data_IF_733541363542
#
_entry.id   IF_733541363542
#
_cell.length_a   1.000
_cell.length_b   1.000
_cell.length_c   1.000
_cell.angle_alpha   90.00
_cell.angle_beta   90.00
_cell.angle_gamma   90.00
#
_symmetry.space_group_name_H-M   'P 1'
#
loop_
_entity.id
_entity.type
_entity.pdbx_description
1 polymer ?
#
# COMPACT_ATOMS: atom_id res chain seq x y z
N UNK A 1 7.88 -5.37 -4.17
CA UNK A 1 7.87 -5.99 -5.13
C UNK A 1 6.16 -7.12 -4.62
N UNK A 2 5.75 -6.94 -5.53
CA UNK A 2 4.71 -8.58 -5.01
C UNK A 2 5.30 -9.58 -4.96
N UNK A 3 4.74 -10.52 -3.91
CA UNK A 3 5.21 -11.67 -3.74
C UNK A 3 5.64 -12.70 -5.22
N UNK A 4 4.66 -12.52 -6.00
CA UNK A 4 4.77 -13.26 -7.52
C UNK A 4 6.35 -12.93 -7.88
N UNK A 5 6.92 -11.71 -8.01
CA UNK A 5 7.61 -10.89 -8.51
C UNK A 5 9.02 -11.39 -8.03
N UNK A 6 9.27 -11.55 -6.82
CA UNK A 6 10.29 -11.74 -5.90
C UNK A 6 10.46 -12.93 -6.19
N UNK A 7 9.20 -14.13 -6.06
CA UNK A 7 9.46 -15.34 -6.60
C UNK A 7 10.15 -15.82 -7.82
N UNK A 8 9.63 -15.04 -8.75
CA UNK A 8 10.73 -15.23 -10.11
C UNK A 8 11.99 -14.43 -10.08
N UNK A 9 11.98 -13.62 -9.66
CA UNK A 9 13.53 -13.17 -9.35
C UNK A 9 14.63 -14.41 -8.76
N UNK A 10 14.14 -14.51 -7.52
CA UNK A 10 15.15 -14.94 -6.57
C UNK A 10 14.71 -16.73 -6.25
N UNK A 11 13.54 -17.48 -6.80
CA UNK A 11 13.47 -18.63 -6.91
C UNK A 11 13.33 -19.11 -5.69
N UNK A 12 12.89 -20.41 -4.89
CA UNK A 12 12.90 -20.91 -3.91
C UNK A 12 13.90 -20.80 -2.85
N UNK A 13 14.23 -19.98 -2.51
CA UNK A 13 15.19 -19.89 -1.33
C UNK A 13 15.18 -19.05 -0.24
N UNK A 14 16.28 -19.16 0.66
CA UNK A 14 15.47 -18.55 2.20
C UNK A 14 15.42 -16.66 2.23
N UNK A 15 16.16 -16.03 0.92
CA UNK A 15 16.09 -14.66 0.93
C UNK A 15 14.80 -14.34 0.33
N UNK A 16 13.61 -15.63 -0.40
CA UNK A 16 12.63 -15.13 -0.86
C UNK A 16 11.80 -14.11 0.17
N UNK A 17 11.87 -14.96 1.40
CA UNK A 17 11.05 -14.38 2.45
C UNK A 17 11.47 -12.65 2.95
N UNK A 18 12.95 -12.66 3.29
CA UNK A 18 14.16 -11.96 4.21
C UNK A 18 13.46 -10.74 2.69
N UNK A 19 13.56 -10.53 1.20
CA UNK A 19 13.16 -9.60 0.53
C UNK A 19 12.15 -9.37 -0.02
N UNK A 20 10.92 -10.41 0.39
CA UNK A 20 9.35 -9.98 0.44
C UNK A 20 9.53 -9.18 1.48
N UNK A 21 9.29 -9.83 2.77
CA UNK A 21 8.95 -8.95 3.80
C UNK A 21 9.62 -7.44 4.11
N UNK A 22 11.20 -7.44 3.17
CA UNK A 22 11.43 -6.01 3.55
C UNK A 22 10.47 -4.92 2.66
N UNK A 23 10.87 -5.74 1.24
CA UNK A 23 9.73 -4.64 0.67
C UNK A 23 8.12 -4.51 0.88
N UNK A 24 7.57 -5.19 1.34
CA UNK A 24 6.64 -5.29 2.60
C UNK A 24 6.51 -4.33 3.24
N UNK A 25 7.07 -4.12 3.95
CA UNK A 25 7.54 -3.14 5.47
C UNK A 25 7.86 -1.94 5.06
N UNK A 26 8.96 -2.08 4.01
CA UNK A 26 8.62 -0.58 3.19
C UNK A 26 7.65 0.44 3.24
N UNK A 27 6.64 -0.90 1.56
CA UNK A 27 5.49 -0.39 1.16
C UNK A 27 4.49 -0.24 2.67
N UNK A 28 4.18 -0.59 3.80
CA UNK A 28 3.34 -0.27 4.84
C UNK A 28 3.81 0.96 5.56
N UNK A 29 5.09 1.35 6.20
CA UNK A 29 5.53 2.11 6.33
C UNK A 29 5.34 3.60 5.39
N UNK A 30 5.22 3.45 4.35
CA UNK A 30 4.87 4.23 3.10
C UNK A 30 3.49 4.38 2.76
N UNK A 31 2.59 3.62 2.82
CA UNK A 31 1.19 3.12 2.28
C UNK A 31 0.62 4.13 3.92
N UNK A 32 1.08 3.19 5.47
CA UNK A 32 0.28 3.82 5.95
C UNK A 32 0.29 5.10 6.86
N UNK A 33 1.17 6.21 6.11
CA UNK A 33 1.18 7.87 6.79
C UNK A 33 0.46 8.58 5.54
N UNK A 34 0.67 8.04 4.18
CA UNK A 34 -0.32 8.29 2.97
C UNK A 34 -1.63 8.04 3.58
N UNK A 35 -2.28 6.72 3.82
CA UNK A 35 -3.75 6.48 4.15
C UNK A 35 -3.87 7.56 4.95
N UNK A 36 -2.99 7.81 6.28
CA UNK A 36 -3.36 8.81 7.66
C UNK A 36 -4.19 10.12 6.92
N UNK A 37 -2.94 10.53 6.35
CA UNK A 37 -2.97 11.81 5.51
C UNK A 37 -4.10 12.40 4.29
N UNK A 38 -4.63 11.14 4.02
CA UNK A 38 -5.06 11.01 2.63
C UNK A 38 -6.58 10.87 3.16
N UNK A 39 -6.94 10.00 4.16
CA UNK A 39 -8.23 9.96 4.72
C UNK A 39 -9.50 10.92 5.28
N UNK A 40 -8.74 12.28 5.84
CA UNK A 40 -9.61 13.27 5.52
C UNK A 40 -9.99 14.27 4.36
N UNK A 41 -9.20 13.79 3.41
CA UNK A 41 -8.65 14.81 2.37
C UNK A 41 -10.08 13.93 1.57
N UNK A 42 -10.24 12.63 1.20
CA UNK A 42 -11.42 11.19 0.99
C UNK A 42 -12.47 11.52 1.32
N UNK A 43 -12.61 12.46 2.80
CA UNK A 43 -14.28 12.15 3.49
C UNK A 43 -14.82 13.47 3.13
N UNK A 44 -13.88 14.51 3.24
CA UNK A 44 -13.97 15.80 2.30
C UNK A 44 -14.49 15.96 1.27
N UNK A 45 -13.76 15.21 0.14
CA UNK A 45 -14.06 15.09 -1.00
C UNK A 45 -15.33 14.74 -0.99
N UNK A 46 -15.78 13.28 -0.53
CA UNK A 46 -16.66 12.40 -0.93
C UNK A 46 -18.09 13.05 -0.15
N UNK A 47 -18.26 13.61 0.52
CA UNK A 47 -18.93 14.41 1.16
C UNK A 47 -19.42 15.90 0.75
N UNK A 48 -18.78 16.61 0.12
CA UNK A 48 -18.74 17.54 -0.73
C UNK A 48 -19.37 16.75 -2.24
N UNK A 49 -19.17 15.99 -2.73
CA UNK A 49 -19.50 15.52 -3.87
C UNK A 49 -21.24 15.13 -3.50
N UNK A 50 -21.38 14.05 -2.76
CA UNK A 50 -22.62 13.81 -2.28
C UNK A 50 -23.69 15.15 -1.70
N UNK A 51 -23.23 16.13 -1.29
CA UNK A 51 -24.59 16.95 -1.07
C UNK A 51 -24.47 17.98 -2.25
N UNK A 52 -23.65 17.99 -3.04
CA UNK A 52 -24.09 18.83 -4.32
C UNK A 52 -24.72 18.31 -5.43
N UNK A 53 -25.12 17.06 -5.06
CA UNK A 53 -26.67 16.00 -5.85
C UNK A 53 -28.28 16.44 -4.81
N UNK A 54 -28.55 16.91 -3.89
CA UNK A 54 -29.34 17.25 -3.56
C UNK A 54 -29.87 18.60 -3.31
#
# INVERSE_FOLDING_TARGET
>A
MSFVVTFVHVGFSDELITKWLHGFWVAWLVGFPLMFFFAPIFRKTITKKLTKNS
#
